data_IF_911425156648
#
_entry.id   IF_911425156648
#
_cell.length_a   1.000
_cell.length_b   1.000
_cell.length_c   1.000
_cell.angle_alpha   90.00
_cell.angle_beta   90.00
_cell.angle_gamma   90.00
#
_symmetry.space_group_name_H-M   'P 1'
#
loop_
_entity.id
_entity.type
_entity.pdbx_description
1 polymer ?
#
# COMPACT_ATOMS: atom_id res chain seq x y z
N UNK A 1 -2.93 45.82 29.99
CA UNK A 1 -2.11 44.78 29.57
C UNK A 1 -3.18 43.52 28.71
N UNK A 2 -2.70 43.84 27.28
CA UNK A 2 -3.58 42.95 26.46
C UNK A 2 -3.72 41.55 26.87
N UNK A 3 -4.17 41.02 27.23
CA UNK A 3 -4.12 39.16 27.25
C UNK A 3 -3.69 38.50 26.28
N UNK A 4 -2.37 37.79 26.44
CA UNK A 4 -2.20 37.32 24.79
C UNK A 4 -2.59 36.27 25.16
N UNK A 5 -3.51 36.48 23.76
CA UNK A 5 -4.51 34.97 23.08
C UNK A 5 -3.24 33.98 23.39
N UNK A 6 -3.12 32.82 24.18
CA UNK A 6 -2.40 32.06 23.87
C UNK A 6 -2.80 30.81 22.78
N UNK A 7 -1.74 31.26 21.59
CA UNK A 7 -2.24 30.38 20.05
C UNK A 7 -1.38 29.43 20.47
N UNK A 8 -2.88 28.28 20.57
CA UNK A 8 -2.56 26.70 20.62
C UNK A 8 -2.50 26.54 19.07
N UNK A 9 -0.88 26.08 18.68
CA UNK A 9 -0.33 25.92 17.81
C UNK A 9 -0.47 24.54 17.16
N UNK A 10 -0.69 23.67 17.99
CA UNK A 10 -2.02 22.44 17.77
C UNK A 10 -2.86 22.52 16.44
N UNK A 11 -3.62 23.47 17.39
CA UNK A 11 -5.21 24.17 16.67
C UNK A 11 -4.66 24.94 15.44
N UNK A 12 -3.78 25.69 15.20
CA UNK A 12 -3.37 26.04 13.80
C UNK A 12 -2.95 25.30 13.04
N UNK A 13 -1.93 23.97 13.35
CA UNK A 13 -1.64 22.87 12.37
C UNK A 13 -2.82 22.23 11.85
N UNK A 14 -3.65 21.87 12.89
CA UNK A 14 -5.37 21.08 12.78
C UNK A 14 -6.20 21.92 11.71
N UNK A 15 -5.94 23.72 11.66
CA UNK A 15 -6.78 24.01 10.85
C UNK A 15 -6.07 24.46 9.54
N UNK A 16 -4.93 24.09 9.60
CA UNK A 16 -3.79 24.66 8.40
C UNK A 16 -4.33 22.97 7.13
N UNK A 17 -3.85 21.64 8.04
CA UNK A 17 -4.42 20.74 7.35
C UNK A 17 -5.51 20.28 6.80
N UNK A 18 -6.81 20.91 7.63
CA UNK A 18 -8.02 20.72 7.36
C UNK A 18 -8.31 21.68 5.82
N UNK A 19 -7.76 22.52 5.62
CA UNK A 19 -7.57 23.50 4.45
C UNK A 19 -6.99 23.35 3.69
N UNK A 20 -6.04 22.35 3.99
CA UNK A 20 -5.42 21.51 2.56
C UNK A 20 -6.00 20.33 2.17
N UNK A 21 -6.82 19.51 2.94
CA UNK A 21 -7.85 18.31 2.46
C UNK A 21 -8.80 18.56 2.02
N UNK A 22 -9.72 19.58 2.28
CA UNK A 22 -10.58 20.16 1.75
C UNK A 22 -10.75 20.93 0.35
N UNK A 23 -9.23 21.71 0.41
CA UNK A 23 -9.26 22.07 -0.84
C UNK A 23 -9.65 23.96 -0.77
N UNK A 24 -10.56 24.27 0.46
CA UNK A 24 -11.65 25.82 0.79
C UNK A 24 -11.43 25.61 2.25
N UNK A 25 -11.12 26.86 2.04
CA UNK A 25 -11.17 27.93 3.80
C UNK A 25 -12.64 27.30 4.12
N UNK A 26 -13.94 27.39 3.90
CA UNK A 26 -15.43 27.71 3.79
C UNK A 26 -15.75 26.02 4.35
N UNK A 27 -15.32 25.25 3.45
CA UNK A 27 -15.43 23.74 3.88
C UNK A 27 -14.47 23.07 5.23
N UNK A 28 -13.23 23.84 5.09
CA UNK A 28 -12.85 23.41 6.62
C UNK A 28 -13.22 24.09 7.72
N UNK A 29 -13.81 24.99 7.64
CA UNK A 29 -14.66 26.08 8.59
C UNK A 29 -15.74 24.69 8.83
N UNK A 30 -16.97 24.60 8.17
CA UNK A 30 -17.84 23.54 7.85
C UNK A 30 -17.51 22.16 8.61
N UNK A 31 -16.30 21.78 8.61
CA UNK A 31 -15.81 20.14 9.02
C UNK A 31 -15.26 20.90 10.59
N UNK A 32 -14.63 21.63 10.46
CA UNK A 32 -14.40 22.03 12.16
C UNK A 32 -15.21 22.92 13.07
N UNK A 33 -16.79 22.60 12.39
CA UNK A 33 -17.67 23.72 13.54
C UNK A 33 -17.28 24.86 13.83
N UNK A 34 -16.72 25.71 12.94
CA UNK A 34 -16.10 27.11 12.93
C UNK A 34 -16.48 28.07 11.99
N UNK A 35 -16.37 29.37 11.96
CA UNK A 35 -16.43 30.18 10.87
C UNK A 35 -15.48 30.21 9.62
N UNK A 36 -15.48 30.85 8.55
CA UNK A 36 -14.60 30.94 7.64
C UNK A 36 -13.75 32.26 8.29
N UNK A 37 -14.08 33.15 8.97
CA UNK A 37 -13.66 34.16 9.39
C UNK A 37 -12.63 33.36 10.01
N UNK A 38 -12.68 32.59 10.92
CA UNK A 38 -11.80 31.77 12.16
C UNK A 38 -10.51 30.95 11.19
N UNK A 39 -10.77 30.62 10.56
CA UNK A 39 -10.09 29.39 9.79
C UNK A 39 -9.06 30.54 8.86
N UNK A 40 -9.25 31.39 8.69
CA UNK A 40 -8.83 32.20 7.67
C UNK A 40 -7.61 33.32 8.81
N UNK A 41 -8.11 33.84 9.94
CA UNK A 41 -6.94 33.94 10.95
C UNK A 41 -6.06 33.18 11.51
N UNK A 42 -6.98 31.97 11.86
CA UNK A 42 -5.75 30.61 11.84
C UNK A 42 -4.92 30.66 11.38
N UNK A 43 -4.73 30.50 9.65
CA UNK A 43 -4.22 30.30 8.93
C UNK A 43 -2.94 31.52 8.98
N UNK A 44 -3.58 32.71 8.86
CA UNK A 44 -2.96 33.80 8.72
C UNK A 44 -1.63 33.90 9.78
N UNK A 45 -2.42 33.16 11.40
CA UNK A 45 -1.20 33.18 12.55
C UNK A 45 -0.02 32.39 12.53
N UNK A 46 -0.41 31.11 11.82
CA UNK A 46 0.09 30.02 11.65
C UNK A 46 1.40 30.58 10.53
N UNK A 47 0.93 31.38 9.14
CA UNK A 47 2.15 32.04 8.33
C UNK A 47 2.66 32.76 8.88
N UNK A 48 2.31 33.98 10.12
CA UNK A 48 2.85 34.91 10.83
C UNK A 48 4.03 34.34 11.83
N UNK A 49 3.34 33.27 12.58
CA UNK A 49 4.33 32.33 13.36
C UNK A 49 6.08 32.03 12.74
N UNK A 50 5.40 31.02 11.69
CA UNK A 50 6.95 30.84 10.33
C UNK A 50 7.42 31.50 9.99
N UNK A 51 6.78 33.01 9.51
CA UNK A 51 7.10 33.83 8.43
C UNK A 51 7.06 33.83 6.97
N UNK A 52 6.66 32.24 6.70
CA UNK A 52 6.06 32.44 5.11
C UNK A 52 4.97 31.89 4.84
N UNK A 53 4.59 31.95 3.40
CA UNK A 53 3.15 32.29 3.28
C UNK A 53 3.02 30.69 2.50
N UNK A 54 2.43 29.93 2.99
CA UNK A 54 1.89 28.31 2.94
C UNK A 54 0.92 28.46 1.61
N UNK A 55 0.32 29.05 1.15
CA UNK A 55 -1.01 29.22 0.90
C UNK A 55 -1.11 30.38 -0.29
N UNK A 56 -0.82 30.37 -1.68
CA UNK A 56 -1.15 31.38 -2.94
C UNK A 56 -2.79 31.07 -3.06
N UNK A 57 -3.38 32.11 -3.14
CA UNK A 57 -4.71 32.75 -3.36
C UNK A 57 -4.90 32.70 -4.88
N UNK A 58 -5.18 32.17 -6.20
CA UNK A 58 -6.10 32.89 -6.88
C UNK A 58 -7.32 32.96 -7.09
N UNK A 59 -8.00 33.70 -8.23
CA UNK A 59 -9.27 34.04 -8.16
C UNK A 59 -10.03 32.95 -8.27
N UNK A 60 -9.36 31.85 -8.93
CA UNK A 60 -9.89 30.63 -8.85
C UNK A 60 -9.82 28.89 -8.46
N UNK A 61 -8.54 29.25 -7.98
CA UNK A 61 -7.50 27.95 -7.02
C UNK A 61 -7.26 28.19 -5.58
N UNK A 62 -6.78 27.60 -4.88
CA UNK A 62 -5.92 27.65 -3.40
C UNK A 62 -5.04 26.57 -4.00
N UNK A 63 -3.81 27.01 -4.29
CA UNK A 63 -2.40 26.56 -4.40
C UNK A 63 -1.55 26.22 -2.84
N UNK A 64 -0.62 25.42 -2.87
CA UNK A 64 -0.17 25.14 -1.71
C UNK A 64 1.86 25.84 -2.70
N UNK A 65 2.26 26.66 -1.47
CA UNK A 65 3.64 27.10 -1.76
C UNK A 65 4.47 25.89 -1.49
N UNK A 66 5.36 25.60 -2.09
CA UNK A 66 6.74 24.61 -1.85
C UNK A 66 7.12 24.93 -0.04
N UNK A 67 6.77 25.92 0.92
CA UNK A 67 6.58 25.72 1.94
C UNK A 67 5.36 25.16 2.61
N UNK A 68 4.24 25.29 1.93
CA UNK A 68 3.46 24.99 2.56
C UNK A 68 3.35 23.70 1.97
N UNK A 69 3.67 23.09 1.15
CA UNK A 69 4.21 21.51 1.80
C UNK A 69 4.77 20.59 2.03
N UNK A 70 5.64 21.44 2.34
CA UNK A 70 6.74 20.27 3.62
C UNK A 70 5.82 21.11 4.88
N UNK A 71 5.18 22.13 5.20
CA UNK A 71 4.96 22.61 6.75
C UNK A 71 3.32 21.34 6.64
N UNK A 72 2.93 21.34 5.54
CA UNK A 72 1.79 19.95 5.73
C UNK A 72 1.99 18.86 6.28
N UNK A 73 3.35 18.49 5.67
CA UNK A 73 3.54 17.27 5.67
C UNK A 73 4.41 16.67 7.50
N UNK A 74 5.26 18.36 7.71
CA UNK A 74 5.77 18.12 9.14
C UNK A 74 4.13 18.11 10.32
N UNK A 75 3.29 19.31 9.94
CA UNK A 75 2.61 19.77 10.85
C UNK A 75 1.63 18.43 11.09
N UNK A 76 1.14 17.25 9.91
CA UNK A 76 0.85 16.41 9.99
C UNK A 76 1.08 15.37 11.15
N UNK A 77 2.54 15.09 10.86
CA UNK A 77 3.75 14.38 11.86
C UNK A 77 3.08 14.79 13.62
N UNK A 78 3.16 15.86 13.43
CA UNK A 78 3.16 16.91 14.58
C UNK A 78 1.99 16.68 15.54
N UNK A 79 0.78 16.87 14.61
CA UNK A 79 -0.87 16.94 14.99
C UNK A 79 -0.85 15.43 15.19
N UNK A 80 -0.12 14.33 14.38
CA UNK A 80 -0.53 12.74 14.90
C UNK A 80 0.35 12.26 15.74
N UNK A 81 1.14 12.64 16.32
CA UNK A 81 1.98 12.15 17.27
C UNK A 81 1.52 12.73 18.91
N UNK A 82 0.52 14.16 18.95
CA UNK A 82 0.48 14.61 19.69
C UNK A 82 -0.89 14.09 19.71
N UNK A 83 -1.66 13.67 18.90
CA UNK A 83 -2.79 12.65 19.46
C UNK A 83 -2.80 11.57 19.62
N UNK A 84 -1.50 10.70 19.44
CA UNK A 84 -1.42 9.42 20.03
C UNK A 84 -0.48 9.60 21.48
N UNK A 85 -0.30 10.74 22.15
CA UNK A 85 0.21 11.13 23.10
C UNK A 85 -1.16 11.01 24.30
N UNK A 86 -1.80 12.09 23.78
CA UNK A 86 -3.73 12.28 24.18
C UNK A 86 -4.01 10.73 24.34
N UNK A 87 -4.24 9.92 22.90
CA UNK A 87 -4.90 8.58 23.57
C UNK A 87 -3.81 7.22 24.30
N UNK A 88 -2.61 7.78 24.61
CA UNK A 88 -1.72 6.79 25.35
C UNK A 88 -2.02 7.18 26.89
N UNK A 89 -2.65 8.91 27.21
CA UNK A 89 -2.92 8.94 28.58
C UNK A 89 -3.78 9.44 28.67
N UNK A 90 -5.35 8.85 27.85
CA UNK A 90 -6.53 8.51 27.62
C UNK A 90 -6.63 6.88 27.99
N UNK A 91 -6.60 6.48 29.35
CA UNK A 91 -6.88 4.73 29.06
C UNK A 91 -8.12 4.59 28.66
N UNK A 92 -9.44 5.03 28.55
CA UNK A 92 -11.07 5.02 28.26
C UNK A 92 -11.35 4.67 26.98
N UNK A 93 -11.04 5.57 25.99
CA UNK A 93 -11.53 5.77 24.66
C UNK A 93 -10.64 4.80 23.35
N UNK A 94 -10.93 3.56 23.29
CA UNK A 94 -10.45 2.92 22.67
C UNK A 94 -10.73 2.89 20.75
N UNK A 95 -11.46 4.02 20.51
CA UNK A 95 -12.32 4.10 19.54
C UNK A 95 -11.02 4.98 18.81
N UNK A 96 -11.07 4.19 17.18
CA UNK A 96 -10.13 4.84 16.57
C UNK A 96 -10.92 6.03 15.85
N UNK A 97 -10.58 7.19 15.32
CA UNK A 97 -11.02 8.39 14.53
C UNK A 97 -10.33 9.22 13.93
N UNK A 98 -11.11 9.61 12.63
CA UNK A 98 -9.89 10.45 11.90
C UNK A 98 -9.60 9.78 10.83
N UNK A 99 -8.45 10.27 9.97
CA UNK A 99 -8.29 9.93 8.52
C UNK A 99 -6.43 9.29 8.59
N UNK A 100 -6.81 8.10 8.06
CA UNK A 100 -5.76 7.06 7.84
C UNK A 100 -5.31 6.65 6.78
N UNK A 101 -3.97 6.94 6.08
CA UNK A 101 -3.71 7.35 4.31
C UNK A 101 -2.81 5.55 4.27
N UNK A 102 -3.26 4.64 3.52
CA UNK A 102 -2.86 3.36 3.46
C UNK A 102 -2.62 3.15 2.06
N UNK A 103 -1.51 2.45 1.63
CA UNK A 103 -0.91 2.13 0.25
C UNK A 103 -0.54 0.69 0.69
N UNK A 104 -1.47 -0.06 -0.54
CA UNK A 104 -1.40 -1.48 -0.76
C UNK A 104 -1.14 -2.02 -2.20
N UNK A 105 -0.54 -3.07 -2.64
CA UNK A 105 -0.01 -3.57 -4.11
C UNK A 105 -1.83 -3.53 -4.78
N UNK A 106 -1.72 -3.50 -6.03
CA UNK A 106 -2.97 -3.08 -6.52
C UNK A 106 -3.81 -4.28 -6.95
N UNK A 107 -3.39 -5.45 -7.30
CA UNK A 107 -4.27 -6.69 -7.42
C UNK A 107 -4.43 -7.31 -5.88
N UNK A 108 -3.29 -6.96 -4.80
CA UNK A 108 -3.56 -7.34 -3.65
C UNK A 108 -4.76 -6.57 -2.70
N UNK A 109 -4.65 -5.26 -2.87
CA UNK A 109 -5.50 -4.36 -2.34
C UNK A 109 -7.27 -5.00 -2.54
N UNK A 110 -7.28 -4.56 -3.56
CA UNK A 110 -8.16 -4.79 -4.75
C UNK A 110 -9.36 -6.08 -4.21
N UNK A 111 -8.20 -7.51 -4.59
CA UNK A 111 -9.15 -8.34 -4.26
C UNK A 111 -9.10 -9.31 -3.05
N UNK A 112 -7.83 -9.12 -2.09
CA UNK A 112 -8.11 -9.56 -0.98
C UNK A 112 -8.15 -8.81 0.04
N UNK A 113 -8.06 -7.62 0.06
CA UNK A 113 -7.87 -6.59 1.51
C UNK A 113 -9.06 -5.48 1.16
N UNK A 114 -9.77 -5.87 0.53
CA UNK A 114 -10.77 -4.81 0.24
C UNK A 114 -12.39 -4.79 1.30
N UNK A 115 -12.70 -6.73 1.21
CA UNK A 115 -13.78 -7.32 2.29
C UNK A 115 -13.32 -6.97 3.74
N UNK A 116 -12.19 -7.06 4.07
CA UNK A 116 -11.91 -6.79 5.63
C UNK A 116 -11.50 -5.45 5.46
N UNK A 117 -11.26 -4.66 4.92
CA UNK A 117 -11.37 -3.23 4.76
C UNK A 117 -12.91 -2.46 5.11
N UNK A 118 -13.91 -2.96 4.16
CA UNK A 118 -15.27 -2.47 4.47
C UNK A 118 -15.64 -3.08 6.03
N UNK A 119 -15.51 -4.46 6.15
CA UNK A 119 -15.75 -5.06 7.67
C UNK A 119 -15.55 -4.10 8.64
N UNK A 120 -13.73 -3.65 8.72
CA UNK A 120 -13.19 -2.50 9.39
C UNK A 120 -14.04 -1.15 9.79
N UNK A 121 -14.07 -0.62 8.67
CA UNK A 121 -14.69 0.82 8.39
C UNK A 121 -16.15 0.68 8.83
N UNK A 122 -16.97 -0.68 8.71
CA UNK A 122 -18.52 -0.22 9.44
C UNK A 122 -18.59 -0.52 10.43
N UNK A 123 -17.14 -0.97 11.34
CA UNK A 123 -16.97 -1.37 13.04
C UNK A 123 -16.40 -0.19 13.36
N UNK A 124 -15.83 0.92 12.59
CA UNK A 124 -15.32 2.07 12.89
C UNK A 124 -15.72 3.24 12.37
N UNK A 125 -17.40 3.78 12.54
CA UNK A 125 -17.69 4.77 11.38
C UNK A 125 -17.16 6.29 11.59
N UNK A 126 -16.52 6.26 12.66
CA UNK A 126 -15.81 7.81 13.03
C UNK A 126 -14.61 7.53 12.10
N UNK A 127 -13.47 6.47 11.49
CA UNK A 127 -12.49 6.19 10.63
C UNK A 127 -12.66 7.01 9.34
N UNK A 128 -12.10 7.36 8.43
CA UNK A 128 -11.82 7.56 7.29
C UNK A 128 -10.95 6.58 6.88
N UNK A 129 -10.42 6.04 5.50
CA UNK A 129 -9.23 5.47 4.94
C UNK A 129 -9.42 5.98 3.53
N UNK A 130 -8.07 6.91 2.98
CA UNK A 130 -7.45 7.03 1.80
C UNK A 130 -6.81 5.67 1.76
N UNK A 131 -7.27 4.68 0.55
CA UNK A 131 -6.99 3.35 -0.07
C UNK A 131 -6.48 3.60 -1.45
N UNK A 132 -5.00 3.62 -1.44
CA UNK A 132 -3.99 3.58 -2.47
C UNK A 132 -3.82 2.83 -3.10
N UNK A 133 -3.92 2.55 -4.08
CA UNK A 133 -3.28 1.15 -4.55
C UNK A 133 -2.20 1.38 -5.89
N UNK A 134 -1.39 1.35 -5.52
CA UNK A 134 0.12 1.29 -6.04
C UNK A 134 1.44 0.59 -5.70
N UNK A 135 2.38 -0.21 -7.01
CA UNK A 135 2.66 -1.21 -6.50
C UNK A 135 4.79 -0.69 -6.57
N UNK A 136 4.75 0.72 -6.38
CA UNK A 136 6.07 1.07 -6.56
C UNK A 136 6.11 1.33 -4.87
N UNK A 137 7.52 1.61 -5.02
CA UNK A 137 8.44 2.08 -3.50
C UNK A 137 7.46 3.14 -3.02
N UNK A 138 7.68 3.28 -1.32
CA UNK A 138 7.14 3.90 -0.85
C UNK A 138 7.64 5.25 -0.14
N UNK A 139 7.31 6.36 -0.27
CA UNK A 139 8.58 7.33 0.53
C UNK A 139 7.03 7.51 1.42
N UNK A 140 6.90 7.54 2.45
CA UNK A 140 6.03 7.64 3.48
C UNK A 140 5.94 9.15 3.85
N UNK A 141 7.26 9.74 3.88
CA UNK A 141 7.27 11.58 3.94
C UNK A 141 6.79 11.58 2.86
N UNK A 142 6.85 11.97 2.01
CA UNK A 142 6.56 12.82 0.69
C UNK A 142 5.55 12.15 0.27
N UNK A 143 4.60 10.80 -0.06
CA UNK A 143 3.28 10.43 0.11
C UNK A 143 2.56 10.88 0.83
N UNK A 144 2.92 11.18 2.33
CA UNK A 144 2.29 11.15 3.52
C UNK A 144 1.36 10.05 4.05
N UNK A 145 1.75 9.23 3.48
CA UNK A 145 1.30 7.62 3.79
C UNK A 145 1.42 7.36 5.70
N UNK A 146 0.38 6.90 6.11
CA UNK A 146 0.64 6.46 7.30
C UNK A 146 1.50 5.30 7.63
N UNK A 147 1.11 4.06 6.77
CA UNK A 147 1.48 2.80 6.82
C UNK A 147 1.05 2.06 4.70
N UNK A 148 1.59 0.86 4.75
CA UNK A 148 1.65 0.62 3.55
C UNK A 148 2.22 -1.04 3.66
N UNK A 149 0.97 -2.00 2.70
CA UNK A 149 1.27 -3.35 2.82
C UNK A 149 2.60 -3.52 1.93
N UNK A 150 3.34 -4.38 1.23
CA UNK A 150 4.51 -4.34 0.80
C UNK A 150 4.55 -6.02 0.19
N UNK A 151 4.59 -6.03 -0.48
CA UNK A 151 4.75 -7.80 -1.42
C UNK A 151 6.33 -7.77 -2.17
N UNK A 152 7.15 -8.44 -1.65
CA UNK A 152 8.55 -8.67 -1.86
C UNK A 152 9.27 -8.31 -1.27
N UNK A 153 10.91 -8.24 -1.27
CA UNK A 153 11.74 -8.58 -0.48
C UNK A 153 12.50 -7.34 0.57
N UNK A 154 12.32 -6.24 -0.93
CA UNK A 154 13.06 -5.00 -0.59
C UNK A 154 11.86 -4.37 0.82
N UNK A 155 13.10 -3.64 1.98
CA UNK A 155 11.65 -2.99 3.18
C UNK A 155 13.03 -2.04 3.11
N UNK A 156 12.48 -0.78 3.37
CA UNK A 156 13.21 0.53 3.77
C UNK A 156 14.14 0.05 5.40
N UNK A 157 15.66 0.15 5.72
CA UNK A 157 15.64 0.29 6.69
C UNK A 157 15.31 1.12 7.91
N UNK A 158 14.91 2.74 7.23
CA UNK A 158 14.50 3.54 8.09
C UNK A 158 13.04 3.34 8.40
N UNK A 159 12.44 2.08 8.00
CA UNK A 159 11.07 1.78 8.40
C UNK A 159 11.12 0.80 9.53
N UNK A 160 9.44 0.30 10.33
CA UNK A 160 8.98 -0.59 11.22
C UNK A 160 8.96 -1.60 9.67
N UNK A 161 9.24 -3.00 9.95
CA UNK A 161 9.17 -3.61 8.37
C UNK A 161 8.13 -5.06 9.54
N UNK A 162 6.70 -5.27 9.35
CA UNK A 162 6.74 -6.62 10.14
C UNK A 162 6.28 -7.81 9.07
N UNK A 163 6.76 -8.76 8.60
CA UNK A 163 6.84 -9.97 7.74
C UNK A 163 5.27 -10.27 8.59
N UNK A 164 4.19 -10.41 7.63
CA UNK A 164 3.16 -10.85 8.03
C UNK A 164 2.70 -12.65 7.16
N UNK A 165 2.90 -12.67 5.91
CA UNK A 165 2.52 -13.77 5.50
C UNK A 165 3.58 -14.06 3.99
N UNK A 166 3.47 -14.87 3.56
CA UNK A 166 4.01 -14.98 2.45
C UNK A 166 3.00 -15.23 0.93
N UNK A 167 3.47 -15.12 0.38
CA UNK A 167 2.53 -15.48 -1.32
C UNK A 167 3.09 -16.72 -2.11
N UNK A 168 2.89 -17.77 -2.41
CA UNK A 168 3.11 -18.75 -3.07
C UNK A 168 2.99 -18.03 -4.47
N UNK A 169 3.96 -18.57 -5.22
CA UNK A 169 3.72 -18.04 -6.84
C UNK A 169 4.10 -19.47 -7.82
N UNK A 170 2.98 -19.78 -8.46
CA UNK A 170 3.47 -20.70 -9.60
C UNK A 170 3.76 -20.07 -11.09
N UNK A 171 4.02 -21.14 -12.21
CA UNK A 171 4.46 -20.74 -13.53
C UNK A 171 3.10 -21.12 -14.27
N UNK A 172 2.53 -20.33 -15.16
CA UNK A 172 1.43 -20.78 -15.76
C UNK A 172 1.00 -20.50 -17.11
N UNK A 173 1.13 -21.12 -18.21
CA UNK A 173 -0.03 -21.29 -19.42
C UNK A 173 -1.01 -21.32 -19.72
N UNK A 174 -1.73 -21.17 -20.98
CA UNK A 174 -2.91 -21.83 -21.03
C UNK A 174 -2.72 -22.51 -22.44
N UNK A 175 -3.32 -23.63 -21.89
CA UNK A 175 -3.74 -24.86 -23.12
C UNK A 175 -3.63 -24.69 -24.72
N UNK A 176 -4.05 -23.28 -25.12
CA UNK A 176 -3.91 -22.94 -26.35
C UNK A 176 -2.89 -22.90 -26.98
N UNK A 177 -1.84 -21.91 -25.82
CA UNK A 177 -0.32 -21.53 -26.37
C UNK A 177 0.13 -23.23 -26.31
N UNK A 178 -0.07 -23.81 -25.45
CA UNK A 178 0.74 -24.91 -24.89
C UNK A 178 0.91 -25.89 -26.30
N UNK A 179 -0.45 -25.68 -26.68
CA UNK A 179 -0.63 -26.59 -28.02
C UNK A 179 -0.28 -26.05 -29.16
N UNK A 180 1.00 -25.32 -29.06
CA UNK A 180 1.53 -24.58 -30.37
C UNK A 180 3.08 -24.83 -30.42
N UNK A 181 3.03 -25.97 -28.93
CA UNK A 181 4.69 -26.12 -28.65
C UNK A 181 4.69 -27.52 -29.05
N UNK A 182 5.89 -28.32 -28.48
CA UNK A 182 6.20 -29.98 -28.26
C UNK A 182 5.85 -29.71 -26.51
N UNK A 183 5.40 -30.95 -26.36
CA UNK A 183 5.36 -31.53 -25.04
C UNK A 183 6.47 -30.49 -24.15
N UNK A 184 6.54 -30.28 -23.08
CA UNK A 184 7.77 -29.72 -22.06
C UNK A 184 7.88 -31.05 -21.64
N UNK A 185 9.35 -31.62 -21.84
CA UNK A 185 9.97 -32.63 -20.87
C UNK A 185 10.38 -32.12 -20.04
N UNK A 186 11.26 -30.94 -20.24
CA UNK A 186 12.32 -30.36 -19.13
C UNK A 186 12.21 -28.56 -18.71
N UNK A 187 12.89 -28.70 -17.83
CA UNK A 187 13.18 -27.26 -17.43
C UNK A 187 13.55 -25.89 -18.85
N UNK A 188 14.52 -26.37 -18.76
CA UNK A 188 14.92 -25.50 -20.15
C UNK A 188 14.17 -25.63 -21.62
N UNK A 189 12.94 -26.47 -21.58
CA UNK A 189 12.34 -26.32 -22.51
C UNK A 189 11.85 -24.55 -22.60
N UNK A 190 11.35 -24.56 -20.93
CA UNK A 190 10.66 -23.23 -20.65
C UNK A 190 11.18 -21.91 -21.59
N UNK A 191 12.41 -21.71 -21.76
CA UNK A 191 13.50 -20.30 -22.72
C UNK A 191 13.02 -20.65 -24.11
N UNK A 192 12.36 -21.62 -24.59
CA UNK A 192 11.48 -21.11 -25.87
C UNK A 192 10.13 -21.22 -26.21
N UNK A 193 9.73 -20.91 -24.89
CA UNK A 193 8.44 -20.24 -25.14
C UNK A 193 8.52 -18.54 -24.83
N UNK A 194 7.19 -18.17 -25.57
CA UNK A 194 7.41 -16.77 -24.96
C UNK A 194 6.59 -16.46 -23.85
N UNK A 195 7.33 -14.98 -23.54
CA UNK A 195 6.98 -14.92 -21.94
C UNK A 195 6.25 -13.57 -21.46
N UNK A 196 5.97 -13.29 -19.95
CA UNK A 196 4.98 -12.65 -19.90
C UNK A 196 5.92 -11.69 -18.73
N UNK A 197 6.73 -10.94 -18.00
CA UNK A 197 7.07 -10.68 -17.48
C UNK A 197 6.52 -9.31 -16.57
N UNK A 198 6.86 -9.83 -15.45
CA UNK A 198 6.09 -8.45 -14.38
C UNK A 198 7.29 -8.02 -13.90
N UNK A 199 7.88 -6.52 -14.45
CA UNK A 199 9.07 -5.98 -13.95
C UNK A 199 9.26 -5.86 -12.50
N UNK A 200 8.92 -5.61 -11.64
CA UNK A 200 8.85 -5.71 -10.18
C UNK A 200 9.33 -6.66 -9.49
N UNK A 201 9.32 -7.76 -10.64
CA UNK A 201 9.35 -9.17 -9.96
C UNK A 201 10.73 -10.11 -10.92
N UNK A 202 10.79 -10.02 -12.10
CA UNK A 202 11.18 -10.68 -12.75
C UNK A 202 11.08 -10.08 -14.47
N UNK A 203 12.27 -10.19 -15.13
CA UNK A 203 12.57 -9.89 -16.48
C UNK A 203 12.91 -10.61 -17.43
N UNK A 204 14.57 -11.13 -17.19
CA UNK A 204 15.10 -11.89 -18.41
C UNK A 204 15.52 -13.36 -17.58
N UNK A 205 14.97 -13.49 -16.19
CA UNK A 205 15.41 -14.91 -15.64
C UNK A 205 14.07 -15.06 -14.74
N UNK A 206 14.18 -16.61 -14.62
CA UNK A 206 13.52 -17.08 -13.63
C UNK A 206 13.86 -18.08 -12.60
N UNK A 207 13.79 -18.15 -11.81
CA UNK A 207 14.51 -19.15 -10.55
C UNK A 207 13.27 -19.83 -9.88
N UNK A 208 14.32 -21.55 -10.36
CA UNK A 208 12.79 -22.58 -9.79
C UNK A 208 13.31 -23.15 -8.73
N UNK A 209 12.74 -23.40 -7.76
CA UNK A 209 12.96 -24.66 -6.92
C UNK A 209 12.18 -25.98 -7.12
N UNK A 210 13.11 -26.82 -6.85
CA UNK A 210 12.67 -28.11 -6.18
C UNK A 210 11.91 -28.26 -4.85
N UNK A 211 10.60 -28.56 -5.19
CA UNK A 211 10.11 -28.96 -3.40
C UNK A 211 10.37 -29.48 -2.92
N UNK A 212 11.12 -31.06 -2.97
CA UNK A 212 11.83 -32.33 -2.10
C UNK A 212 13.08 -31.92 -2.48
N UNK A 213 13.74 -31.47 -3.48
CA UNK A 213 15.46 -31.78 -3.32
C UNK A 213 15.61 -30.28 -2.82
N UNK A 214 14.92 -29.24 -3.00
CA UNK A 214 15.61 -27.91 -2.68
C UNK A 214 16.67 -27.27 -3.69
N UNK A 215 16.96 -27.96 -4.72
CA UNK A 215 17.82 -27.80 -5.73
C UNK A 215 17.13 -26.92 -6.81
N UNK A 216 18.07 -25.65 -7.32
CA UNK A 216 17.48 -24.21 -7.61
C UNK A 216 18.12 -24.49 -9.09
N UNK A 217 17.23 -23.84 -10.24
CA UNK A 217 17.61 -23.83 -11.53
C UNK A 217 16.90 -22.10 -12.12
N UNK A 218 18.01 -21.77 -12.49
CA UNK A 218 17.47 -20.52 -13.29
C UNK A 218 17.14 -20.90 -14.82
N UNK A 219 16.68 -20.43 -15.32
CA UNK A 219 16.07 -20.19 -16.54
C UNK A 219 16.16 -18.73 -17.48
N UNK A 220 16.85 -18.67 -18.50
CA UNK A 220 16.59 -17.37 -19.01
C UNK A 220 15.21 -17.10 -19.78
N UNK A 221 15.17 -16.01 -20.42
CA UNK A 221 13.87 -16.22 -20.67
C UNK A 221 13.10 -14.80 -21.69
N UNK A 222 12.73 -14.97 -22.33
CA UNK A 222 12.92 -13.52 -23.32
C UNK A 222 11.31 -13.18 -23.61
N UNK A 223 10.68 -11.89 -22.63
CA UNK A 223 9.80 -11.37 -22.72
C UNK A 223 8.86 -11.07 -23.89
N UNK A 224 7.89 -11.21 -24.51
CA UNK A 224 7.26 -10.93 -25.40
C UNK A 224 6.07 -9.65 -25.24
N UNK A 225 6.06 -9.50 -23.72
CA UNK A 225 4.75 -8.58 -23.16
C UNK A 225 6.11 -8.14 -21.67
N UNK A 226 6.04 -6.92 -21.34
CA UNK A 226 6.25 -6.81 -19.78
C UNK A 226 5.87 -5.78 -19.30
N UNK A 227 4.71 -5.89 -17.89
CA UNK A 227 4.18 -5.08 -17.14
C UNK A 227 4.21 -4.79 -16.13
N UNK A 228 3.96 -4.23 -15.02
CA UNK A 228 3.84 -3.95 -13.59
C UNK A 228 2.63 -4.59 -13.18
N UNK A 229 1.28 -4.96 -13.71
CA UNK A 229 0.27 -5.88 -13.68
C UNK A 229 0.30 -7.21 -13.29
N UNK A 230 0.01 -7.63 -12.35
CA UNK A 230 -0.43 -8.89 -12.31
C UNK A 230 -1.76 -9.26 -12.84
N UNK A 231 -2.41 -8.59 -12.85
CA UNK A 231 -3.73 -8.76 -13.42
C UNK A 231 -3.70 -9.02 -15.05
N UNK A 232 -2.83 -8.28 -15.83
CA UNK A 232 -2.54 -8.05 -17.19
C UNK A 232 -1.85 -9.12 -17.46
N UNK A 233 -0.73 -9.34 -16.78
CA UNK A 233 -0.01 -10.66 -16.86
C UNK A 233 -0.95 -11.83 -16.76
N UNK A 234 -1.88 -11.89 -16.03
CA UNK A 234 -2.54 -13.49 -15.78
C UNK A 234 -3.85 -13.29 -16.83
N UNK A 235 -4.41 -12.15 -17.52
CA UNK A 235 -5.04 -12.20 -18.42
C UNK A 235 -4.89 -12.00 -19.89
N UNK A 236 -3.67 -11.65 -19.94
CA UNK A 236 -2.50 -11.99 -21.18
C UNK A 236 -2.41 -13.39 -21.27
N UNK A 237 -1.80 -14.02 -20.31
CA UNK A 237 -1.76 -15.50 -20.07
C UNK A 237 -2.50 -16.63 -20.78
N UNK A 238 -4.01 -16.04 -19.89
CA UNK A 238 -5.36 -16.79 -20.05
C UNK A 238 -5.35 -16.69 -21.96
N UNK A 239 -4.94 -15.16 -22.16
CA UNK A 239 -5.06 -14.93 -23.60
C UNK A 239 -4.54 -15.63 -24.65
N UNK A 240 -3.56 -16.91 -24.28
CA UNK A 240 -2.46 -17.55 -25.07
C UNK A 240 -1.21 -16.33 -25.44
N UNK A 241 -1.15 -15.47 -24.63
CA UNK A 241 0.22 -14.50 -25.61
C UNK A 241 1.50 -15.01 -25.33
N UNK A 242 1.78 -15.41 -23.74
CA UNK A 242 2.73 -16.12 -23.34
C UNK A 242 2.64 -16.95 -22.15
N UNK A 243 4.04 -17.37 -21.59
CA UNK A 243 3.84 -18.21 -19.87
C UNK A 243 4.12 -16.99 -18.88
N UNK A 244 3.71 -16.98 -17.63
CA UNK A 244 3.49 -15.91 -16.67
C UNK A 244 3.89 -17.19 -15.61
N UNK A 245 4.73 -15.81 -14.56
CA UNK A 245 5.24 -16.45 -13.47
C UNK A 245 4.42 -15.21 -12.57
N UNK A 246 3.40 -15.82 -11.70
CA UNK A 246 2.33 -14.88 -10.98
C UNK A 246 1.82 -16.12 -9.89
N UNK A 247 1.24 -15.02 -8.71
CA UNK A 247 0.94 -15.20 -7.83
C UNK A 247 -0.29 -16.37 -7.65
N UNK A 248 0.04 -17.47 -6.73
CA UNK A 248 -1.17 -18.84 -7.24
C UNK A 248 -2.54 -18.51 -6.81
N UNK A 249 -2.72 -17.17 -5.81
CA UNK A 249 -3.72 -16.92 -5.56
C UNK A 249 -4.83 -16.36 -6.84
N UNK A 250 -4.23 -15.41 -7.77
CA UNK A 250 -4.88 -15.07 -8.43
C UNK A 250 -4.89 -15.58 -9.98
N UNK A 251 -4.57 -17.02 -10.18
CA UNK A 251 -4.72 -17.68 -10.98
C UNK A 251 -5.68 -19.33 -10.70
N UNK A 252 -5.51 -19.13 -9.06
CA UNK A 252 -6.55 -20.31 -8.77
C UNK A 252 -7.98 -20.87 -9.21
N UNK A 253 -8.52 -20.10 -9.42
CA UNK A 253 -9.63 -20.23 -10.06
C UNK A 253 -9.82 -20.85 -11.85
N UNK A 254 -8.84 -20.30 -12.59
CA UNK A 254 -8.14 -20.55 -14.12
C UNK A 254 -7.78 -21.64 -14.29
N UNK A 255 -6.91 -22.15 -12.83
CA UNK A 255 -6.19 -23.49 -13.03
C UNK A 255 -7.19 -24.56 -12.28
N UNK A 256 -8.33 -24.16 -11.39
CA UNK A 256 -9.17 -25.43 -11.48
C UNK A 256 -10.44 -25.40 -12.88
N UNK A 257 -10.67 -24.53 -13.14
CA UNK A 257 -11.83 -24.54 -14.97
C UNK A 257 -10.78 -24.85 -16.03
N UNK A 258 -9.37 -25.14 -15.55
CA UNK A 258 -8.48 -25.87 -16.77
C UNK A 258 -8.62 -24.61 -17.45
N UNK A 259 -8.44 -22.99 -17.41
CA UNK A 259 -8.04 -22.52 -18.49
C UNK A 259 -6.75 -21.57 -18.41
N UNK A 260 -6.06 -22.50 -17.60
CA UNK A 260 -4.84 -22.55 -17.38
C UNK A 260 -3.90 -23.57 -16.73
N UNK A 261 -2.68 -23.85 -17.01
CA UNK A 261 -2.21 -25.03 -16.88
C UNK A 261 -0.91 -24.69 -15.75
N UNK A 262 -0.80 -25.20 -14.73
CA UNK A 262 0.43 -25.14 -13.75
C UNK A 262 1.67 -25.52 -14.43
N UNK A 263 2.73 -24.77 -15.06
CA UNK A 263 3.84 -26.11 -15.77
C UNK A 263 4.65 -26.03 -14.37
N UNK A 264 5.23 -27.17 -14.46
CA UNK A 264 6.36 -27.73 -13.71
C UNK A 264 5.94 -27.40 -12.11
N UNK A 265 5.04 -28.16 -11.59
CA UNK A 265 4.24 -27.73 -10.36
C UNK A 265 5.35 -28.14 -8.90
N UNK A 266 6.32 -29.23 -9.43
CA UNK A 266 7.13 -29.68 -8.61
C UNK A 266 8.12 -28.94 -8.34
N UNK A 267 8.48 -27.80 -9.30
CA UNK A 267 9.22 -26.59 -9.28
C UNK A 267 8.52 -25.49 -9.34
N UNK A 268 9.02 -24.56 -8.39
CA UNK A 268 8.01 -23.59 -7.96
C UNK A 268 9.29 -22.10 -7.47
N UNK A 269 8.54 -21.20 -8.15
CA UNK A 269 9.26 -19.70 -7.46
C UNK A 269 9.52 -19.67 -6.12
N UNK A 270 10.45 -18.82 -5.96
CA UNK A 270 10.69 -18.47 -3.69
C UNK A 270 8.78 -17.80 -3.84
N UNK A 271 8.69 -18.17 -2.87
CA UNK A 271 7.40 -17.48 -2.00
C UNK A 271 7.75 -15.50 -2.07
N UNK A 272 7.07 -14.89 -2.02
CA UNK A 272 7.00 -13.52 -1.85
C UNK A 272 6.39 -12.97 -0.47
N UNK A 273 8.06 -12.39 0.51
CA UNK A 273 6.95 -11.95 1.19
C UNK A 273 6.10 -11.06 1.71
N UNK A 274 4.89 -10.53 2.40
CA UNK A 274 3.88 -9.71 2.98
C UNK A 274 4.87 -9.02 3.54
N UNK A 275 5.02 -7.48 3.65
CA UNK A 275 5.66 -6.68 5.08
C UNK A 275 4.14 -5.76 5.27
N UNK A 276 4.02 -5.46 6.43
CA UNK A 276 3.55 -4.38 6.86
C UNK A 276 4.52 -3.29 7.36
N UNK A 277 4.57 -2.68 6.82
CA UNK A 277 5.80 -1.39 6.92
C UNK A 277 5.22 -0.34 7.08
N UNK A 278 5.75 0.84 8.14
CA UNK A 278 5.50 2.20 8.89
C UNK A 278 6.42 2.79 8.75
N UNK A 279 6.65 4.11 9.24
CA UNK A 279 7.66 4.96 9.82
C UNK A 279 7.73 4.71 11.27
N UNK A 280 8.68 4.56 11.75
CA UNK A 280 9.23 4.40 13.35
C UNK A 280 8.57 5.75 14.17
N UNK A 281 8.11 5.41 15.25
CA UNK A 281 7.05 6.75 16.30
C UNK A 281 7.24 6.31 17.35
N UNK A 282 7.64 6.67 18.33
CA UNK A 282 7.53 6.27 20.02
C UNK A 282 5.98 5.96 20.40
N UNK A 283 5.10 6.61 19.55
CA UNK A 283 3.55 6.29 19.82
C UNK A 283 2.94 6.66 18.44
N UNK A 284 2.01 5.87 18.66
CA UNK A 284 1.15 5.91 17.31
C UNK A 284 -0.10 5.93 17.27
N UNK A 285 -0.60 7.08 16.74
CA UNK A 285 -2.63 7.00 16.70
C UNK A 285 -3.24 6.16 16.70
N UNK A 286 -4.85 5.43 17.74
CA UNK A 286 -5.21 4.66 17.90
C UNK A 286 -5.38 3.68 16.72
N UNK A 287 -6.09 4.73 15.38
CA UNK A 287 -6.62 4.46 14.50
C UNK A 287 -5.55 3.67 13.40
N UNK A 288 -4.01 3.71 13.43
CA UNK A 288 -3.50 3.13 13.31
C UNK A 288 -3.06 1.89 13.72
N UNK A 289 -2.97 1.96 14.95
CA UNK A 289 -2.93 0.63 15.97
C UNK A 289 -3.59 -0.22 15.58
N UNK A 290 -4.60 0.32 15.46
CA UNK A 290 -6.20 -0.78 15.50
C UNK A 290 -5.70 -1.41 13.84
N UNK A 291 -5.62 -0.87 12.68
CA UNK A 291 -5.35 -1.09 11.42
C UNK A 291 -4.38 -2.32 11.64
N UNK A 292 -3.33 -1.57 12.11
CA UNK A 292 -2.06 -3.01 12.20
C UNK A 292 -2.27 -4.02 12.73
N UNK A 293 -3.39 -4.12 13.89
CA UNK A 293 -3.58 -4.99 14.27
C UNK A 293 -4.39 -6.07 13.81
N UNK A 294 -5.78 -5.16 13.01
CA UNK A 294 -6.20 -5.83 11.90
C UNK A 294 -5.21 -6.60 10.59
N UNK A 295 -3.98 -5.70 10.24
CA UNK A 295 -3.67 -6.38 9.51
C UNK A 295 -2.68 -8.09 9.93
N UNK A 296 -2.17 -7.64 11.00
CA UNK A 296 -1.31 -8.80 11.89
C UNK A 296 -2.38 -10.35 11.92
N UNK A 297 -4.02 -10.13 12.01
CA UNK A 297 -4.95 -10.75 12.92
C UNK A 297 -5.34 -11.43 10.96
N UNK A 298 -5.36 -10.60 10.24
CA UNK A 298 -6.40 -11.34 8.97
C UNK A 298 -5.37 -11.92 8.21
N UNK A 299 -4.12 -11.40 7.84
CA UNK A 299 -2.82 -11.45 6.43
C UNK A 299 -2.59 -12.83 6.77
N UNK A 300 -2.24 -13.76 7.61
CA UNK A 300 -2.09 -14.95 7.37
C UNK A 300 -3.20 -16.18 7.18
N UNK A 301 -4.27 -15.58 7.01
CA UNK A 301 -6.03 -16.60 6.90
C UNK A 301 -6.09 -16.13 5.79
N UNK A 302 -6.07 -15.18 4.74
CA UNK A 302 -6.07 -14.90 3.54
C UNK A 302 -6.34 -15.71 2.47
N UNK A 303 -6.49 -15.79 1.56
CA UNK A 303 -6.34 -17.01 0.59
C UNK A 303 -5.13 -17.02 -0.40
N UNK A 304 -4.78 -18.26 -0.43
CA UNK A 304 -3.59 -18.63 -0.83
C UNK A 304 -2.10 -17.93 -0.47
N UNK A 305 -2.66 -17.36 1.02
CA UNK A 305 -1.02 -17.17 1.62
C UNK A 305 -0.67 -17.94 2.46
N UNK A 306 0.62 -17.92 2.42
CA UNK A 306 1.07 -19.00 4.02
C UNK A 306 1.42 -18.00 4.97
N UNK A 307 1.79 -18.94 6.18
CA UNK A 307 2.54 -17.96 7.32
C UNK A 307 3.75 -18.07 7.21
N UNK A 308 4.76 -16.99 7.19
CA UNK A 308 5.99 -17.07 7.32
C UNK A 308 6.35 -18.39 7.85
N UNK A 309 7.84 -18.48 7.12
CA UNK A 309 8.70 -19.55 7.37
C UNK A 309 9.49 -19.02 7.97
N UNK A 310 9.70 -19.79 9.19
CA UNK A 310 10.57 -19.85 10.07
C UNK A 310 12.55 -19.70 9.60
N UNK A 311 12.72 -18.57 9.77
CA UNK A 311 14.46 -18.55 8.97
C UNK A 311 14.72 -19.54 9.80
#
# INVERSE_FOLDING_TARGET
MKRQERIDRIELMRTYIRIVETGSLSAAAGQMDTTQATVSRRLQSLEGLLGVKLILRTTHAMKLTDDGERCYRHARQLVDAWLALEDDLRIADDRPVGGLRVRAPHAFGQQQLLGPLVAFLQRHPQLSVEWMLNDNTVDFLSDNIDCAIRVGAEVDPATVSVLLAEVPRCVVASPELLAKYPPLTSLEALSGLPWIAINTFYQHEVRLRHQVSGQIVSTAITPCLSTDSLYVARNTALAGLGVAMVSSWTVAEDLAAGRLTELFPQWRPASLPVHLVYPWARYYPTRLRKFLDLMREIMPDLAGMQPPQSA
#
